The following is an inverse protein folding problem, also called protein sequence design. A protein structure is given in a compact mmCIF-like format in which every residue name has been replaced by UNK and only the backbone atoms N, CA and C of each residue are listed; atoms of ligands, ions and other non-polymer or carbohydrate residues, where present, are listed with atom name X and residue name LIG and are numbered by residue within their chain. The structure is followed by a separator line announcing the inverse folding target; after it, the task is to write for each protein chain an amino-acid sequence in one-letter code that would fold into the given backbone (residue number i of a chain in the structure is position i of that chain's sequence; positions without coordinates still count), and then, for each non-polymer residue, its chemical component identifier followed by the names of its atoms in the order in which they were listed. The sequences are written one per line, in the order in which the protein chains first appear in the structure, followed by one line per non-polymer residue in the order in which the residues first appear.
data_IF_644134616981
#
_entry.id   IF_644134616981
#
_cell.length_a   1.000
_cell.length_b   1.000
_cell.length_c   1.000
_cell.angle_alpha   90.00
_cell.angle_beta   90.00
_cell.angle_gamma   90.00
#
_symmetry.space_group_name_H-M   'P 1'
#
loop_
_entity.id
_entity.type
_entity.pdbx_description
1 polymer ?
#
# COMPACT_ATOMS: atom_id res chain seq x y z
N UNK A 1 -4.89 1.89 12.30
CA UNK A 1 -3.46 1.48 11.53
C UNK A 1 -2.83 0.11 11.91
N UNK A 2 -2.42 -0.24 13.14
CA UNK A 2 -1.72 -1.72 12.78
C UNK A 2 -2.58 -2.82 12.39
N UNK A 3 -3.82 -2.79 12.74
CA UNK A 3 -5.11 -3.90 12.20
C UNK A 3 -4.65 -4.12 10.31
N UNK A 4 -4.88 -2.60 9.65
CA UNK A 4 -4.34 -2.69 8.42
C UNK A 4 -3.43 -3.01 7.86
N UNK A 5 -2.10 -3.04 8.88
CA UNK A 5 -0.95 -3.21 8.61
C UNK A 5 -0.80 -4.49 8.57
N UNK A 6 -1.03 -5.50 9.50
CA UNK A 6 -1.57 -6.68 9.34
C UNK A 6 -2.45 -7.35 8.12
N UNK A 7 -3.30 -7.05 7.70
CA UNK A 7 -4.08 -7.17 6.43
C UNK A 7 -3.25 -7.09 5.31
N UNK A 8 -2.78 -6.11 5.20
CA UNK A 8 -2.05 -5.28 3.75
C UNK A 8 -0.49 -6.46 3.82
N UNK A 9 0.22 -6.79 4.97
CA UNK A 9 1.43 -8.12 5.30
C UNK A 9 1.07 -9.08 4.63
N UNK A 10 -0.05 -9.48 5.28
CA UNK A 10 -0.22 -11.08 4.91
C UNK A 10 -0.97 -11.30 3.89
N UNK A 11 -1.60 -10.45 3.44
CA UNK A 11 -2.72 -10.92 2.45
C UNK A 11 -2.20 -10.31 1.20
N UNK A 12 -0.71 -9.51 0.86
CA UNK A 12 -0.06 -9.13 -0.54
C UNK A 12 1.54 -9.05 0.04
N UNK A 13 1.98 -8.51 1.17
CA UNK A 13 3.69 -8.38 1.71
C UNK A 13 3.59 -9.71 1.39
N UNK A 14 3.37 -10.94 2.09
CA UNK A 14 3.74 -12.73 1.99
C UNK A 14 3.87 -12.83 0.75
N UNK A 15 3.06 -12.54 -0.36
CA UNK A 15 3.30 -12.69 -2.28
C UNK A 15 4.62 -12.57 -2.44
N UNK A 16 5.02 -10.89 -2.18
CA UNK A 16 6.14 -10.44 -2.47
C UNK A 16 7.31 -11.59 -2.11
N UNK A 17 7.41 -11.61 -0.58
CA UNK A 17 8.51 -12.73 -0.08
C UNK A 17 8.65 -13.63 -0.96
N UNK A 18 7.40 -14.64 -1.13
CA UNK A 18 7.50 -15.80 -1.26
C UNK A 18 8.33 -16.16 -2.62
N UNK A 19 7.69 -15.06 -3.82
CA UNK A 19 8.28 -15.08 -5.05
C UNK A 19 9.75 -15.11 -5.16
N UNK A 20 10.57 -14.11 -4.09
CA UNK A 20 11.93 -14.02 -4.34
C UNK A 20 12.62 -15.09 -3.73
N UNK A 21 12.20 -15.37 -2.25
CA UNK A 21 12.74 -16.33 -1.18
C UNK A 21 12.53 -18.06 -2.47
N UNK A 22 11.57 -18.24 -3.01
CA UNK A 22 11.73 -18.98 -3.68
C UNK A 22 12.65 -19.13 -5.18
N UNK A 23 12.97 -17.96 -5.64
CA UNK A 23 14.22 -17.38 -6.19
C UNK A 23 15.14 -17.62 -6.14
N UNK A 24 15.52 -17.26 -4.83
CA UNK A 24 16.58 -17.28 -3.72
C UNK A 24 16.61 -18.70 -3.21
N UNK A 25 16.22 -19.47 -3.00
CA UNK A 25 16.63 -21.07 -2.84
C UNK A 25 16.91 -22.00 -4.06
N UNK A 26 16.30 -21.76 -5.15
CA UNK A 26 16.34 -21.97 -6.58
C UNK A 26 17.85 -21.85 -7.49
N UNK A 27 18.34 -20.42 -6.97
CA UNK A 27 19.73 -20.11 -7.20
C UNK A 27 20.89 -20.49 -5.69
N UNK A 28 20.33 -21.71 -5.30
CA UNK A 28 21.34 -22.32 -3.88
C UNK A 28 21.45 -21.49 -2.79
N UNK A 29 20.80 -19.95 -2.63
CA UNK A 29 21.00 -19.42 -1.27
C UNK A 29 20.49 -20.20 -0.18
N UNK A 30 21.63 -20.43 0.73
CA UNK A 30 20.77 -21.02 2.01
C UNK A 30 21.29 -19.97 3.76
N UNK A 31 21.70 -19.17 3.58
CA UNK A 31 21.79 -18.06 4.38
C UNK A 31 20.77 -17.61 5.30
N UNK A 32 20.17 -17.92 6.40
CA UNK A 32 19.17 -17.36 7.18
C UNK A 32 18.84 -15.91 6.90
N UNK A 33 20.23 -15.33 7.34
CA UNK A 33 20.63 -13.89 6.76
C UNK A 33 19.79 -13.30 5.62
N UNK A 34 20.13 -13.77 4.64
CA UNK A 34 19.87 -13.86 3.06
C UNK A 34 18.39 -13.10 3.18
N UNK A 35 17.84 -14.56 3.72
CA UNK A 35 16.13 -14.31 3.63
C UNK A 35 15.44 -13.59 4.63
N UNK A 36 16.13 -13.37 6.14
CA UNK A 36 15.59 -12.23 6.47
C UNK A 36 15.83 -10.86 6.41
N UNK A 37 16.73 -10.40 5.44
CA UNK A 37 17.20 -9.04 4.70
C UNK A 37 15.80 -8.82 3.67
N UNK A 38 16.16 -10.08 3.17
CA UNK A 38 15.08 -10.11 1.85
C UNK A 38 13.42 -9.65 1.99
N UNK A 39 13.24 -10.45 3.49
CA UNK A 39 11.56 -10.66 4.20
C UNK A 39 11.21 -9.35 4.01
N UNK A 40 12.13 -8.66 5.16
CA UNK A 40 12.01 -7.02 5.62
C UNK A 40 11.47 -5.81 4.68
N UNK A 41 12.41 -6.07 3.15
CA UNK A 41 12.61 -5.68 2.29
C UNK A 41 11.14 -5.47 1.48
N UNK A 42 10.42 -6.79 1.38
CA UNK A 42 9.29 -7.06 0.41
C UNK A 42 8.26 -7.02 1.48
N UNK A 43 8.58 -7.16 2.52
CA UNK A 43 7.03 -6.62 3.20
C UNK A 43 6.77 -5.52 3.23
N UNK A 44 7.63 -4.40 3.53
CA UNK A 44 7.57 -2.95 3.09
C UNK A 44 7.13 -2.95 1.58
N UNK A 45 7.56 -3.72 0.62
CA UNK A 45 7.25 -2.78 -0.48
C UNK A 45 5.63 -3.47 -0.42
N UNK A 46 5.79 -4.88 -0.08
CA UNK A 46 3.73 -5.46 0.00
C UNK A 46 2.94 -4.28 0.64
N UNK A 47 3.52 -4.22 1.20
CA UNK A 47 2.36 -2.72 2.76
C UNK A 47 2.41 -1.80 1.44
N UNK A 48 3.82 -0.89 1.08
CA UNK A 48 3.29 -0.03 0.14
C UNK A 48 2.28 -0.45 -1.50
N UNK A 49 2.69 -1.49 -1.91
CA UNK A 49 1.72 -1.68 -2.93
C UNK A 49 0.36 -1.66 -2.57
N UNK A 50 -0.32 -2.26 -1.56
CA UNK A 50 -1.29 -2.48 -0.82
C UNK A 50 -2.37 -0.95 -0.65
N UNK A 51 -1.28 -0.31 0.18
CA UNK A 51 -1.47 1.08 -0.15
C UNK A 51 -1.91 1.92 -1.53
N UNK A 52 -1.12 1.80 -2.39
CA UNK A 52 -1.15 2.06 -3.63
C UNK A 52 -2.39 1.64 -4.19
N UNK A 53 -2.99 0.01 -4.25
CA UNK A 53 -4.01 -0.29 -4.48
C UNK A 53 -5.02 0.57 -3.86
N UNK A 54 -5.01 0.62 -2.50
CA UNK A 54 -6.40 1.06 -1.75
C UNK A 54 -6.32 2.60 -2.14
N UNK A 55 -5.11 3.61 -2.57
CA UNK A 55 -5.43 4.84 -3.21
C UNK A 55 -6.24 4.71 -4.15
N UNK A 56 -5.58 3.88 -5.64
CA UNK A 56 -5.96 3.98 -6.56
C UNK A 56 -7.65 3.20 -6.97
N UNK A 57 -7.74 2.22 -5.97
CA UNK A 57 -9.28 2.12 -6.29
C UNK A 57 -10.22 3.41 -5.99
N UNK A 58 -9.61 4.67 -5.07
CA UNK A 58 -10.62 5.30 -4.28
C UNK A 58 -10.18 6.61 -5.54
N UNK A 59 -8.82 7.05 -5.96
CA UNK A 59 -8.85 8.16 -6.67
C UNK A 59 -8.15 7.82 -8.21
N UNK A 60 -7.76 6.65 -8.44
CA UNK A 60 -7.70 6.43 -10.08
C UNK A 60 -8.47 6.56 -10.81
N UNK A 61 -7.76 6.78 -12.37
CA UNK A 61 -8.81 6.93 -13.55
C UNK A 61 -9.69 5.42 -13.90
N UNK A 62 -10.77 5.34 -13.93
CA UNK A 62 -11.80 3.86 -14.06
C UNK A 62 -10.90 3.21 -16.25
N UNK A 63 -10.43 5.03 -16.20
CA UNK A 63 -10.29 4.12 -17.80
C UNK A 63 -8.76 3.74 -18.02
N UNK A 64 -8.27 3.80 -17.21
CA UNK A 64 -6.89 3.59 -16.92
C UNK A 64 -6.54 2.15 -16.12
N UNK A 65 -7.46 1.90 -14.79
CA UNK A 65 -7.61 0.66 -14.32
C UNK A 65 -8.44 -0.13 -14.42
N UNK A 66 -9.22 -0.08 -15.54
CA UNK A 66 -10.17 -0.64 -16.02
C UNK A 66 -11.32 -1.28 -15.63
N UNK A 67 -11.61 -0.62 -13.86
CA UNK A 67 -12.29 -1.03 -13.14
C UNK A 67 -12.66 0.56 -12.07
N UNK A 68 -14.16 0.62 -11.69
CA UNK A 68 -14.39 1.36 -10.83
C UNK A 68 -14.47 1.00 -9.71
N UNK A 69 -13.66 1.46 -8.44
CA UNK A 69 -13.38 1.36 -7.17
C UNK A 69 -14.70 0.65 -6.33
N UNK A 70 -14.80 0.11 -5.30
CA UNK A 70 -16.09 -0.56 -4.45
C UNK A 70 -15.02 -0.40 -3.25
N UNK A 71 -14.32 -0.20 -2.86
CA UNK A 71 -13.53 -0.32 -1.40
C UNK A 71 -14.60 0.90 -0.47
N UNK A 72 -15.21 1.81 -0.60
CA UNK A 72 -15.82 3.18 -0.02
C UNK A 72 -17.45 1.85 0.56
N UNK A 73 -18.14 1.76 -0.85
CA UNK A 73 -19.29 0.99 -0.98
C UNK A 73 -19.26 -0.98 0.04
N UNK A 74 -18.11 -1.10 -0.34
CA UNK A 74 -17.63 -2.67 0.59
C UNK A 74 -17.66 -2.17 1.78
N UNK A 75 -17.57 -0.89 2.48
CA UNK A 75 -16.98 -0.84 3.84
C UNK A 75 -15.39 -1.56 4.11
N UNK A 76 -14.53 -1.38 3.19
CA UNK A 76 -13.34 -2.08 3.45
C UNK A 76 -12.45 -1.59 4.85
N UNK A 77 -11.73 -2.29 5.29
CA UNK A 77 -10.23 -1.75 5.70
C UNK A 77 -9.10 -1.25 4.95
N UNK A 78 -9.11 -0.18 4.76
CA UNK A 78 -8.01 0.55 3.66
C UNK A 78 -7.52 1.72 4.37
N UNK A 79 -5.47 1.62 3.57
CA UNK A 79 -5.20 2.78 4.14
C UNK A 79 -6.07 4.05 4.67
N UNK A 80 -6.77 4.44 3.27
CA UNK A 80 -7.62 5.99 3.01
C UNK A 80 -8.69 5.97 4.36
N UNK A 81 -9.43 4.87 4.91
CA UNK A 81 -10.57 5.40 5.57
C UNK A 81 -9.85 4.52 6.99
N UNK A 82 -8.72 4.06 7.23
CA UNK A 82 -8.11 4.22 8.29
C UNK A 82 -7.09 5.67 8.58
N UNK A 83 -6.81 6.09 7.71
CA UNK A 83 -6.22 7.53 7.73
C UNK A 83 -6.99 8.43 8.27
N UNK A 84 -7.80 8.67 7.40
CA UNK A 84 -9.51 9.35 7.55
C UNK A 84 -9.80 9.35 8.89
N UNK A 85 -9.72 7.88 9.64
CA UNK A 85 -10.67 7.82 11.14
C UNK A 85 -9.29 8.78 12.47
N UNK A 86 -8.04 8.30 11.87
CA UNK A 86 -7.06 9.03 13.18
C UNK A 86 -6.93 10.51 12.55
N UNK A 87 -7.66 10.97 11.54
CA UNK A 87 -7.10 12.52 11.41
C UNK A 87 -8.34 13.61 11.52
N UNK A 88 -9.60 13.04 11.36
CA UNK A 88 -11.20 12.91 11.61
C UNK A 88 -11.62 13.32 13.03
N UNK A 89 -12.19 14.92 12.78
CA UNK A 89 -12.77 15.36 13.96
C UNK A 89 -13.96 14.40 14.37
N UNK A 90 -14.69 14.77 15.96
CA UNK A 90 -15.30 13.30 15.65
C UNK A 90 -16.63 14.50 15.05
N UNK A 91 -17.26 15.42 14.08
CA UNK A 91 -18.39 15.69 13.22
C UNK A 91 -17.85 14.95 12.10
N UNK A 92 -16.40 14.96 11.37
CA UNK A 92 -16.39 14.06 10.57
C UNK A 92 -15.86 12.56 10.96
N UNK A 93 -15.78 11.59 11.57
CA UNK A 93 -16.27 10.45 12.00
C UNK A 93 -17.26 10.05 11.98
N UNK A 94 -18.83 11.47 12.86
CA UNK A 94 -19.95 11.04 11.84
C UNK A 94 -20.56 10.60 10.58
N UNK A 95 -19.64 11.32 9.39
CA UNK A 95 -19.94 11.23 8.33
C UNK A 95 -19.50 10.23 7.75
N UNK A 96 -18.20 9.45 8.56
CA UNK A 96 -17.77 8.08 7.97
C UNK A 96 -18.65 7.18 8.34
N UNK A 97 -19.30 7.13 9.87
CA UNK A 97 -20.24 6.71 10.39
C UNK A 97 -21.62 6.29 9.52
N UNK A 98 -22.16 7.26 8.76
CA UNK A 98 -22.97 7.64 7.80
C UNK A 98 -23.58 6.89 6.53
N UNK A 99 -22.05 7.10 6.18
CA UNK A 99 -21.99 7.07 4.73
C UNK A 99 -20.89 6.03 4.43
N UNK A 100 -19.92 5.95 5.34
CA UNK A 100 -19.10 4.29 4.82
C UNK A 100 -19.59 3.01 4.33
N UNK A 101 -19.65 2.51 3.91
CA UNK A 101 -19.82 0.55 3.58
C UNK A 101 -21.60 1.06 2.97
N UNK A 102 -21.63 1.59 1.77
CA UNK A 102 -23.01 2.06 1.64
C UNK A 102 -22.77 1.88 0.13
N UNK A 103 -24.24 1.04 -0.25
CA UNK A 103 -24.00 0.82 -1.99
C UNK A 103 -24.60 2.36 -2.37
N UNK A 104 -24.38 3.17 -2.46
CA UNK A 104 -25.15 4.33 -2.78
C UNK A 104 -24.27 5.59 -3.19
N UNK A 105 -24.58 5.73 -4.78
CA UNK A 105 -23.03 6.53 -5.25
C UNK A 105 -22.60 8.30 -4.77
N UNK A 106 -24.25 8.45 -3.99
CA UNK A 106 -24.23 10.00 -3.30
C UNK A 106 -23.08 9.87 -2.02
N UNK A 107 -23.56 8.69 -0.88
CA UNK A 107 -22.58 7.98 -0.05
C UNK A 107 -21.16 8.06 -0.42
N UNK A 108 -20.77 7.40 -1.26
CA UNK A 108 -19.45 7.30 -2.02
C UNK A 108 -18.80 8.37 -2.14
N UNK A 109 -19.63 9.24 -3.04
CA UNK A 109 -18.93 10.49 -2.87
C UNK A 109 -18.71 11.59 -2.01
N UNK A 110 -19.46 11.47 -0.82
CA UNK A 110 -19.03 11.98 0.04
C UNK A 110 -18.43 11.66 0.88
N UNK A 111 -17.85 10.51 1.16
CA UNK A 111 -16.84 10.03 1.25
C UNK A 111 -15.62 10.39 0.81
N UNK A 112 -15.68 10.30 -0.09
CA UNK A 112 -14.31 10.47 -1.02
C UNK A 112 -14.26 12.30 -1.27
N UNK A 113 -14.72 12.83 -0.82
CA UNK A 113 -14.58 14.34 -0.88
C UNK A 113 -14.68 14.47 0.79
N UNK A 114 -15.04 13.94 1.90
CA UNK A 114 -14.04 13.74 3.25
C UNK A 114 -12.41 13.32 3.19
N UNK A 115 -12.53 12.11 2.09
CA UNK A 115 -11.15 12.32 1.93
C UNK A 115 -9.95 13.69 1.55
N UNK A 116 -10.93 14.00 0.12
CA UNK A 116 -10.29 15.44 0.04
C UNK A 116 -10.12 16.80 0.89
N UNK A 117 -11.24 16.75 2.10
CA UNK A 117 -11.01 17.87 2.91
C UNK A 117 -10.00 17.28 4.32
N UNK A 118 -9.37 16.14 4.40
CA UNK A 118 -8.53 15.82 4.86
C UNK A 118 -7.46 15.66 4.42
N UNK A 119 -6.78 16.42 2.93
CA UNK A 119 -5.90 16.23 2.41
C UNK A 119 -5.00 15.13 2.18
N UNK A 120 -5.61 13.95 2.40
CA UNK A 120 -5.16 12.44 2.13
C UNK A 120 -4.46 12.08 0.98
N UNK A 121 -4.77 12.73 -0.31
CA UNK A 121 -3.98 12.88 -2.04
C UNK A 121 -2.50 13.06 -0.93
N UNK A 122 -2.65 14.49 -0.38
CA UNK A 122 -1.32 15.12 0.04
C UNK A 122 -0.71 13.84 1.10
N UNK A 123 -1.45 13.85 1.49
CA UNK A 123 -0.42 12.56 2.59
C UNK A 123 -0.05 11.56 1.63
N UNK A 124 -0.93 11.16 0.95
CA UNK A 124 -0.26 9.88 0.17
C UNK A 124 0.64 10.14 -0.83
N UNK A 125 0.56 11.10 -1.38
CA UNK A 125 1.75 12.36 -2.31
C UNK A 125 3.29 11.80 -1.01
N UNK A 126 3.27 12.36 -0.53
CA UNK A 126 3.78 12.43 0.84
C UNK A 126 4.59 10.97 1.04
N UNK A 127 4.07 10.31 1.51
CA UNK A 127 3.87 9.09 1.89
C UNK A 127 5.22 8.24 1.04
N UNK A 128 3.93 8.29 -0.52
CA UNK A 128 5.38 7.38 -1.72
C UNK A 128 6.52 8.07 -1.63
N UNK A 129 6.89 9.07 -1.85
CA UNK A 129 7.70 9.81 -1.76
C UNK A 129 8.97 9.47 -0.73
N UNK A 130 8.49 9.19 0.76
CA UNK A 130 9.24 9.19 2.02
C UNK A 130 9.78 7.36 1.59
N UNK A 131 8.45 6.74 1.22
CA UNK A 131 8.78 5.08 1.43
C UNK A 131 9.84 4.84 -0.35
N UNK A 132 9.73 5.56 -1.09
CA UNK A 132 10.93 5.30 -2.35
C UNK A 132 12.59 5.91 -1.33
N UNK A 133 12.48 6.93 -0.66
CA UNK A 133 14.15 7.07 -0.44
C UNK A 133 14.19 6.17 0.96
N UNK A 134 13.40 5.91 1.41
CA UNK A 134 13.46 4.50 2.83
C UNK A 134 13.91 3.26 2.26
N UNK A 135 13.19 2.73 1.46
CA UNK A 135 13.79 1.62 0.73
C UNK A 135 14.97 1.35 -0.36
N UNK A 136 15.12 2.52 -0.68
CA UNK A 136 16.28 2.82 -1.90
C UNK A 136 17.66 2.75 -0.85
N UNK A 137 17.36 3.29 0.49
CA UNK A 137 18.30 3.06 1.55
C UNK A 137 18.43 1.61 2.39
N UNK A 138 17.69 1.13 2.58
CA UNK A 138 17.21 -0.03 2.99
C UNK A 138 18.30 -1.00 2.10
N UNK A 139 18.12 -0.62 0.59
CA UNK A 139 18.43 -1.58 -0.25
C UNK A 139 20.33 -1.46 -0.18
N UNK A 140 20.68 -0.05 -0.41
CA UNK A 140 22.28 -0.15 -0.14
C UNK A 140 22.89 -0.47 0.63
N UNK A 141 22.16 -0.96 2.15
CA UNK A 141 22.51 -1.24 3.59
C UNK A 141 22.68 -3.04 3.40
N UNK A 142 21.71 -3.56 2.37
CA UNK A 142 21.85 -5.01 2.23
C UNK A 142 23.41 -5.58 2.32
N UNK A 143 23.51 -6.88 2.50
CA UNK A 143 24.79 -7.40 2.53
C UNK A 143 25.08 -7.54 1.06
N UNK A 144 26.25 -7.68 0.19
CA UNK A 144 26.75 -7.41 -1.01
C UNK A 144 25.94 -8.53 -1.46
N UNK A 145 25.84 -9.95 -0.68
CA UNK A 145 25.61 -11.29 -1.05
C UNK A 145 24.14 -11.21 -2.23
N UNK A 146 23.09 -10.49 -1.85
CA UNK A 146 21.84 -10.93 -2.36
C UNK A 146 22.21 -9.54 -3.60
N UNK A 147 21.48 -9.85 -4.91
CA UNK A 147 21.58 -8.74 -6.05
C UNK A 147 20.72 -7.90 -5.72
N UNK A 148 21.28 -6.92 -4.58
CA UNK A 148 19.97 -5.58 -4.59
C UNK A 148 19.07 -4.89 -5.72
N UNK A 149 19.88 -5.19 -6.81
CA UNK A 149 19.33 -4.72 -8.26
C UNK A 149 17.80 -5.21 -8.59
N UNK A 150 17.67 -6.67 -8.22
CA UNK A 150 16.02 -7.23 -7.66
C UNK A 150 14.97 -6.33 -7.13
N UNK A 151 15.25 -5.75 -5.97
CA UNK A 151 14.64 -5.03 -5.11
C UNK A 151 14.58 -3.39 -5.82
N UNK A 152 15.64 -2.89 -6.58
CA UNK A 152 14.94 -1.98 -7.32
C UNK A 152 14.62 -1.86 -8.19
N UNK A 153 14.17 -2.92 -9.22
CA UNK A 153 13.53 -3.66 -10.23
C UNK A 153 12.03 -3.58 -9.74
N UNK A 154 11.61 -4.00 -8.73
CA UNK A 154 10.78 -4.12 -7.83
C UNK A 154 9.81 -3.06 -7.87
N UNK A 155 10.54 -2.20 -7.38
CA UNK A 155 10.75 -0.60 -6.09
C UNK A 155 9.93 0.00 -8.06
N UNK A 156 10.74 0.27 -8.95
CA UNK A 156 10.61 0.96 -10.15
C UNK A 156 9.80 0.73 -11.00
N UNK A 157 8.79 -0.80 -10.93
CA UNK A 157 7.51 -1.19 -11.37
C UNK A 157 6.16 -0.88 -10.54
N UNK A 158 6.43 -0.36 -9.35
CA UNK A 158 5.41 0.08 -8.17
C UNK A 158 5.52 1.38 -8.17
N UNK A 159 6.48 2.14 -7.97
CA UNK A 159 6.97 3.50 -7.80
C UNK A 159 5.94 3.96 -8.88
N UNK A 160 4.92 5.36 -8.21
CA UNK A 160 4.02 6.56 -8.97
C UNK A 160 4.03 5.53 -10.22
N UNK A 161 2.89 4.22 -9.83
CA UNK A 161 2.71 3.27 -10.89
C UNK A 161 1.11 4.27 -11.33
N UNK A 162 1.19 4.65 -13.14
CA UNK A 162 0.19 5.35 -13.39
C UNK A 162 -0.76 4.12 -13.70
N UNK A 163 -1.61 4.24 -13.17
CA UNK A 163 -2.96 3.16 -13.58
C UNK A 163 -4.12 3.79 -13.58
#
# INVERSE_FOLDING_TARGET
MEQYKTIAIHKTGSGYYLTIASALHLAGYTSPEIFQQAKEILLDIGLFFQIQDDFIDCFGDPKLTGKIGTDIKDGKCTWLSVTCVQRATDAQKEIMREYFGKDDTKAVARVKQLYEELCLPDIYATYEEEFSKRIKRQIDQISQKIPGKIFLFILDKIFKRNL
#
